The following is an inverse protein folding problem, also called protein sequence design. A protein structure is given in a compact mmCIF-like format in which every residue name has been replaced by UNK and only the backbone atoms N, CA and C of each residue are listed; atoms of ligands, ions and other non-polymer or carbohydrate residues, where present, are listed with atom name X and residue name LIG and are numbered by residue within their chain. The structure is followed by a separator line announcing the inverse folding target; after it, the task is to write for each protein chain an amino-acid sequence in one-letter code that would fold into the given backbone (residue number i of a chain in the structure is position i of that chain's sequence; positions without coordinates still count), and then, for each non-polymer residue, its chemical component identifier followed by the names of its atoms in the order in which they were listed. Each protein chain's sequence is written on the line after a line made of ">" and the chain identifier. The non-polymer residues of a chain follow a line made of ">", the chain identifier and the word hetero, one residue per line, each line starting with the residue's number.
data_IF_438988786456
#
_entry.id   IF_438988786456
#
_cell.length_a   1.000
_cell.length_b   1.000
_cell.length_c   1.000
_cell.angle_alpha   90.00
_cell.angle_beta   90.00
_cell.angle_gamma   90.00
#
_symmetry.space_group_name_H-M   'P 1'
#
loop_
_entity.id
_entity.type
_entity.pdbx_description
1 polymer ?
#
# COMPACT_ATOMS: atom_id res chain seq x y z
N UNK A 1 -2.27 -13.62 5.69
CA UNK A 1 -1.84 -12.69 4.55
C UNK A 1 -3.50 -12.02 3.35
N UNK A 2 -3.81 -11.34 3.25
CA UNK A 2 -4.60 -10.97 2.51
C UNK A 2 -4.13 -11.30 0.65
N UNK A 3 -4.58 -12.18 -0.24
CA UNK A 3 -4.42 -12.89 -0.98
C UNK A 3 -5.44 -12.27 -2.27
N UNK A 4 -6.32 -11.39 -1.93
CA UNK A 4 -7.41 -11.24 -2.53
C UNK A 4 -6.98 -9.42 -2.55
N UNK A 5 -6.01 -8.87 -2.92
CA UNK A 5 -5.72 -7.31 -3.05
C UNK A 5 -6.51 -7.16 -3.71
N UNK A 6 -6.84 -5.85 -3.24
CA UNK A 6 -7.52 -4.37 -3.79
C UNK A 6 -6.58 -3.62 -4.36
N UNK A 7 -6.22 -3.52 -5.71
CA UNK A 7 -4.90 -2.98 -6.41
C UNK A 7 -5.95 -1.66 -7.26
N UNK A 8 -4.33 -0.35 -7.79
CA UNK A 8 -5.00 0.19 -8.76
C UNK A 8 -3.99 0.03 -9.86
N UNK A 9 -3.79 0.69 -11.05
CA UNK A 9 -3.18 0.66 -11.84
C UNK A 9 -2.71 2.11 -11.95
N UNK A 10 -1.33 2.71 -12.97
CA UNK A 10 -0.44 3.77 -12.66
C UNK A 10 -1.18 4.77 -13.35
N UNK A 11 -2.06 4.73 -14.46
CA UNK A 11 -3.02 5.21 -15.23
C UNK A 11 -4.24 6.24 -14.53
N UNK A 12 -4.73 5.50 -13.68
CA UNK A 12 -5.87 5.56 -12.90
C UNK A 12 -5.88 7.44 -12.29
N UNK A 13 -7.11 8.05 -12.05
CA UNK A 13 -6.90 9.44 -11.79
C UNK A 13 -7.20 9.19 -10.29
N UNK A 14 -6.37 9.68 -9.84
CA UNK A 14 -5.92 10.27 -7.90
C UNK A 14 -7.41 10.26 -7.22
N UNK A 15 -8.32 11.00 -7.69
CA UNK A 15 -9.22 10.73 -7.16
C UNK A 15 -10.46 9.32 -7.26
N UNK A 16 -10.33 8.61 -8.60
CA UNK A 16 -10.38 7.63 -8.51
C UNK A 16 -9.84 6.46 -7.22
N UNK A 17 -8.68 6.52 -7.59
CA UNK A 17 -7.77 5.96 -6.13
C UNK A 17 -8.45 5.79 -5.21
N UNK A 18 -8.84 7.43 -4.64
CA UNK A 18 -8.76 7.83 -3.25
C UNK A 18 -10.60 6.97 -2.93
N UNK A 19 -11.49 6.95 -4.08
CA UNK A 19 -12.65 7.01 -3.56
C UNK A 19 -12.14 5.05 -3.49
N UNK A 20 -11.50 4.46 -4.22
CA UNK A 20 -11.59 3.10 -4.21
C UNK A 20 -11.12 2.97 -2.36
N UNK A 21 -9.86 3.66 -1.81
CA UNK A 21 -9.58 3.58 -0.93
C UNK A 21 -10.79 3.85 0.69
N UNK A 22 -11.37 4.97 0.29
CA UNK A 22 -13.18 5.42 0.68
C UNK A 22 -13.88 4.09 0.66
N UNK A 23 -13.83 3.66 -0.20
CA UNK A 23 -15.10 2.28 -0.49
C UNK A 23 -14.91 0.78 0.26
N UNK A 24 -13.44 0.53 -0.04
CA UNK A 24 -13.04 -0.47 0.86
C UNK A 24 -12.39 -0.12 2.14
N UNK A 25 -12.38 0.86 2.33
CA UNK A 25 -11.99 1.05 4.00
C UNK A 25 -10.52 0.50 4.06
N UNK A 26 -10.05 0.92 3.24
CA UNK A 26 -8.25 0.17 3.22
C UNK A 26 -7.49 1.73 3.67
N UNK A 27 -6.75 1.25 3.95
CA UNK A 27 -5.22 2.31 4.04
C UNK A 27 -4.46 2.71 3.25
N UNK A 28 -4.07 1.71 2.88
CA UNK A 28 -3.35 2.08 1.22
C UNK A 28 -3.98 0.78 0.17
N UNK A 29 -3.19 1.03 -0.98
CA UNK A 29 -3.76 0.81 -2.45
C UNK A 29 -2.44 0.34 -3.04
N UNK A 30 -2.15 -1.20 -3.26
CA UNK A 30 -0.63 -1.23 -4.28
C UNK A 30 -1.23 -0.64 -5.54
N UNK A 31 0.30 -0.10 -6.23
CA UNK A 31 -0.30 -0.05 -7.69
C UNK A 31 0.27 -1.11 -8.50
N UNK A 32 -0.18 -1.71 -9.46
CA UNK A 32 0.45 -2.93 -10.15
C UNK A 32 0.14 -2.81 -11.61
N UNK A 33 0.81 -2.95 -12.37
CA UNK A 33 1.17 -3.30 -13.78
C UNK A 33 1.36 -4.94 -13.77
N UNK A 34 0.61 -5.96 -15.01
CA UNK A 34 0.77 -6.98 -15.11
C UNK A 34 1.59 -8.12 -14.35
N UNK A 35 0.83 -7.96 -13.08
CA UNK A 35 1.11 -8.56 -11.95
C UNK A 35 1.90 -7.70 -11.05
N UNK A 36 2.88 -6.87 -11.55
CA UNK A 36 3.96 -6.49 -10.68
C UNK A 36 3.85 -5.55 -9.95
N UNK A 37 4.38 -4.76 -8.79
CA UNK A 37 4.28 -4.15 -7.74
C UNK A 37 5.33 -2.64 -8.53
N UNK A 38 4.69 -1.99 -8.80
CA UNK A 38 5.35 -0.36 -8.54
C UNK A 38 5.02 0.87 -7.68
N UNK A 39 4.10 0.63 -7.22
CA UNK A 39 4.16 1.45 -6.36
C UNK A 39 3.17 1.29 -5.14
N UNK A 40 3.01 2.50 -4.57
CA UNK A 40 1.72 2.31 -3.38
C UNK A 40 1.20 3.93 -2.93
N UNK A 41 -0.34 3.56 -2.76
CA UNK A 41 -0.39 5.04 -2.33
C UNK A 41 -1.36 4.64 -1.12
N UNK A 42 -1.23 6.10 -0.23
CA UNK A 42 -1.75 5.82 1.26
C UNK A 42 -3.25 6.52 1.10
N UNK A 43 -4.15 6.57 1.68
CA UNK A 43 -5.16 7.13 2.56
C UNK A 43 -4.92 8.52 2.79
N UNK A 44 -3.40 8.62 3.66
CA UNK A 44 -3.31 9.67 4.81
C UNK A 44 -2.46 10.90 3.87
N UNK A 45 -1.86 10.30 2.41
CA UNK A 45 -1.28 11.16 1.90
C UNK A 45 -1.99 11.43 0.96
N UNK A 46 -2.73 10.72 -0.16
CA UNK A 46 -3.69 11.24 -0.68
C UNK A 46 -4.57 12.27 -0.29
N UNK A 47 -5.48 11.78 0.54
CA UNK A 47 -6.40 12.88 1.22
C UNK A 47 -5.85 13.90 2.04
N UNK A 48 -5.23 14.43 2.35
CA UNK A 48 -4.06 15.39 2.65
C UNK A 48 -4.20 16.35 1.73
N UNK A 49 -3.35 15.65 0.83
CA UNK A 49 -3.39 16.84 -0.29
C UNK A 49 -4.32 17.03 -1.15
N UNK A 50 -4.99 15.80 -1.09
CA UNK A 50 -6.82 16.47 -1.49
C UNK A 50 -7.43 17.33 -1.12
N UNK A 51 -7.26 17.59 0.04
CA UNK A 51 -7.75 18.49 0.96
C UNK A 51 -7.11 19.82 0.92
N UNK A 52 -5.77 20.28 0.42
CA UNK A 52 -5.20 21.33 0.04
C UNK A 52 -5.01 21.58 -1.38
N UNK A 53 -5.73 20.88 -1.18
CA UNK A 53 -5.78 21.06 -3.24
C UNK A 53 -4.38 21.07 -3.94
N UNK A 54 -3.94 19.80 -3.39
CA UNK A 54 -2.46 20.35 -4.44
C UNK A 54 -2.46 19.71 -5.54
N UNK A 55 -3.35 18.61 -6.30
CA UNK A 55 -3.33 18.11 -7.11
C UNK A 55 -4.16 18.64 -8.04
N UNK A 56 -3.59 18.85 -9.20
CA UNK A 56 -4.04 19.91 -10.44
C UNK A 56 -5.36 18.40 -10.72
N UNK A 57 -6.11 18.86 -12.23
CA UNK A 57 -7.41 18.13 -12.34
C UNK A 57 -6.58 17.31 -12.98
N UNK A 58 -7.02 15.61 -12.95
CA UNK A 58 -6.30 14.55 -13.67
C UNK A 58 -5.04 14.41 -13.37
N UNK A 59 -4.97 14.80 -12.14
CA UNK A 59 -3.47 13.86 -11.47
C UNK A 59 -3.22 12.17 -11.90
N UNK A 60 -3.00 11.85 -12.31
CA UNK A 60 -2.57 10.49 -12.82
C UNK A 60 -1.51 9.54 -11.03
N UNK A 61 -2.42 8.64 -10.68
CA UNK A 61 -1.83 8.02 -9.69
C UNK A 61 -0.08 7.73 -10.22
N UNK A 62 0.34 7.50 -10.99
CA UNK A 62 1.83 7.18 -11.20
C UNK A 62 2.53 8.77 -10.90
N UNK A 63 2.09 9.74 -10.64
CA UNK A 63 2.67 10.93 -10.50
C UNK A 63 2.76 11.36 -9.20
N UNK A 64 2.29 10.60 -8.15
CA UNK A 64 1.98 10.59 -6.97
C UNK A 64 2.48 9.58 -5.82
N UNK A 65 2.66 8.51 -6.81
CA UNK A 65 2.72 6.70 -5.98
C UNK A 65 4.06 6.97 -5.28
N UNK A 66 4.35 6.17 -3.98
CA UNK A 66 5.74 5.76 -3.60
C UNK A 66 5.77 4.66 -4.66
N UNK A 67 7.15 5.00 -5.59
CA UNK A 67 7.69 3.61 -5.94
C UNK A 67 8.89 3.08 -4.80
N UNK A 68 9.67 3.72 -3.72
CA UNK A 68 10.15 2.50 -2.83
C UNK A 68 9.51 2.23 -1.69
N UNK A 69 8.54 1.41 -2.32
CA UNK A 69 7.75 0.42 -1.61
C UNK A 69 8.61 -0.79 -0.65
N UNK A 70 8.15 -0.68 0.61
CA UNK A 70 8.50 -1.36 1.56
C UNK A 70 7.69 -2.86 1.35
N UNK A 71 8.24 -3.75 1.05
CA UNK A 71 7.67 -5.14 1.09
C UNK A 71 8.57 -6.26 1.97
N UNK A 72 7.53 -7.39 1.94
CA UNK A 72 8.06 -8.92 2.54
C UNK A 72 8.33 -9.52 1.22
N UNK A 73 8.92 -10.85 1.54
CA UNK A 73 8.97 -12.23 0.81
C UNK A 73 8.21 -13.09 1.55
N UNK A 74 7.51 -14.11 0.92
CA UNK A 74 6.44 -15.29 1.27
C UNK A 74 7.20 -15.77 2.41
N UNK A 75 8.44 -16.19 2.42
CA UNK A 75 9.59 -17.11 3.46
C UNK A 75 9.75 -16.24 4.45
N UNK A 76 9.64 -14.68 4.35
CA UNK A 76 9.89 -13.64 5.70
C UNK A 76 9.06 -14.47 6.78
N UNK A 77 9.88 -14.59 7.85
CA UNK A 77 9.12 -14.82 9.26
C UNK A 77 8.20 -13.51 9.71
N UNK A 78 7.09 -13.95 10.34
CA UNK A 78 6.58 -13.00 11.16
C UNK A 78 7.07 -11.92 12.16
N UNK A 79 7.80 -12.14 12.67
CA UNK A 79 9.24 -11.35 13.56
C UNK A 79 9.69 -10.84 12.31
N UNK A 80 10.37 -10.92 11.19
CA UNK A 80 10.67 -10.18 10.28
C UNK A 80 9.47 -8.78 9.69
N UNK A 81 8.48 -9.02 9.56
CA UNK A 81 7.61 -8.56 9.29
C UNK A 81 7.20 -7.66 10.22
N UNK A 82 7.14 -7.72 11.73
CA UNK A 82 6.94 -6.56 12.75
C UNK A 82 8.09 -5.76 12.89
N UNK A 83 9.57 -6.73 12.58
CA UNK A 83 10.21 -5.70 12.85
C UNK A 83 10.58 -4.64 11.45
N UNK A 84 10.81 -5.07 10.05
CA UNK A 84 10.35 -4.00 8.86
C UNK A 84 9.39 -2.79 9.24
N UNK A 85 8.06 -3.47 10.06
CA UNK A 85 6.71 -2.55 10.16
C UNK A 85 7.21 -1.55 11.57
N UNK A 86 7.89 -1.57 12.22
CA UNK A 86 8.47 -0.43 13.19
C UNK A 86 9.39 0.22 12.43
N UNK A 87 10.68 -0.18 11.83
CA UNK A 87 11.76 0.44 11.31
C UNK A 87 11.52 1.38 10.08
N UNK A 88 10.47 1.03 9.39
CA UNK A 88 10.25 1.74 7.65
C UNK A 88 9.69 3.14 7.72
N UNK A 89 9.35 3.32 8.74
CA UNK A 89 8.96 5.27 8.81
C UNK A 89 9.59 5.93 10.21
N UNK A 90 9.86 6.71 9.80
CA UNK A 90 10.48 7.89 10.88
C UNK A 90 8.98 8.02 11.82
N UNK A 91 8.36 8.17 11.12
CA UNK A 91 7.15 8.85 12.00
C UNK A 91 5.82 8.14 12.61
N UNK A 92 6.52 6.71 12.57
CA UNK A 92 5.63 5.61 13.10
C UNK A 92 5.54 4.53 12.45
N UNK A 93 4.02 3.42 12.92
CA UNK A 93 4.59 2.02 12.09
C UNK A 93 3.73 2.15 11.12
N UNK A 94 4.50 0.87 10.10
CA UNK A 94 3.57 0.74 8.72
C UNK A 94 2.63 -0.45 9.16
N UNK A 95 1.68 0.12 8.76
CA UNK A 95 0.26 -0.93 9.16
C UNK A 95 -0.13 -2.13 8.51
N UNK A 96 0.81 -2.28 7.01
CA UNK A 96 0.10 -3.22 5.68
C UNK A 96 1.81 -3.00 5.10
N UNK A 97 2.24 -4.88 4.75
CA UNK A 97 2.70 -4.89 3.98
C UNK A 97 2.40 -5.71 2.93
N UNK A 98 3.13 -5.39 1.32
CA UNK A 98 2.82 -5.94 0.54
C UNK A 98 3.91 -7.27 0.45
N UNK A 99 3.33 -8.80 0.26
CA UNK A 99 4.03 -9.62 0.27
C UNK A 99 4.20 -10.06 -1.37
N UNK A 100 5.28 -9.86 -1.72
CA UNK A 100 5.58 -9.90 -3.32
C UNK A 100 6.81 -11.25 -3.65
N UNK A 101 6.64 -11.91 -4.61
CA UNK A 101 7.86 -12.88 -4.89
C UNK A 101 8.51 -12.07 -6.16
N UNK A 102 9.97 -11.87 -6.11
CA UNK A 102 10.21 -10.74 -6.95
C UNK A 102 9.68 -9.85 -7.23
N UNK A 103 8.79 -9.11 -8.17
CA UNK A 103 8.41 -8.26 -8.34
C UNK A 103 6.99 -8.15 -8.40
N UNK A 104 6.54 -9.57 -8.36
CA UNK A 104 4.85 -9.89 -8.35
C UNK A 104 4.29 -9.91 -7.12
N UNK A 105 3.30 -8.81 -6.99
CA UNK A 105 2.37 -8.77 -5.99
C UNK A 105 2.03 -10.53 -5.89
N UNK A 106 1.61 -10.99 -4.47
CA UNK A 106 1.16 -11.94 -3.75
C UNK A 106 0.05 -12.06 -3.19
N UNK A 107 0.05 -10.87 -1.93
CA UNK A 107 -0.88 -10.34 -1.08
C UNK A 107 -0.28 -8.93 -0.26
N UNK A 108 -1.07 -8.60 0.92
CA UNK A 108 -0.93 -8.17 1.74
C UNK A 108 -1.08 -8.61 3.46
N UNK A 109 -0.03 -7.84 4.01
CA UNK A 109 0.29 -8.42 5.55
C UNK A 109 -0.36 -7.30 6.24
N UNK A 110 -1.18 -7.00 7.32
CA UNK A 110 -1.80 -6.30 7.97
C UNK A 110 -0.84 -6.72 9.52
N UNK A 111 -1.04 -5.08 10.16
CA UNK A 111 -1.24 -5.57 11.53
C UNK A 111 -2.02 -6.28 12.29
N UNK A 112 -3.26 -6.52 11.83
CA UNK A 112 -4.39 -6.82 12.43
C UNK A 112 -4.35 -8.78 12.13
N UNK A 113 -3.24 -9.16 11.09
CA UNK A 113 -2.98 -10.34 10.43
C UNK A 113 -2.29 -10.84 11.30
N UNK A 114 -1.07 -9.84 11.66
CA UNK A 114 0.19 -10.23 12.76
C UNK A 114 -0.45 -10.42 14.65
N UNK A 115 -1.49 -9.61 14.72
CA UNK A 115 -2.14 -9.79 16.08
C UNK A 115 -2.90 -11.02 16.51
N UNK A 116 -3.87 -11.51 15.03
CA UNK A 116 -4.14 -12.33 15.25
C UNK A 116 -3.42 -14.01 15.16
N UNK A 117 -2.40 -13.65 14.91
CA UNK A 117 -1.49 -15.06 14.74
C UNK A 117 -0.85 -15.12 15.98
N UNK A 118 -0.49 -14.25 16.88
CA UNK A 118 0.47 -14.39 18.21
C UNK A 118 -0.72 -14.30 18.98
N UNK A 119 -2.10 -14.23 18.84
CA UNK A 119 -3.29 -13.80 19.86
C UNK A 119 -4.49 -15.06 19.23
#
# INVERSE_FOLDING_TARGET
>A
MTTDVITTTSDVDVVYAFEKLMEYKISSLPVVEDGKLIGIITATDVGHNLILDKYELGTSVEEIMITSVVTISPEDTIETAIKIMKESTSSGILNQLPVVDGDKLLGIISDGDIIQEIF
#
